data_IF_488098327289
#
_entry.id   IF_488098327289
#
_cell.length_a   1.000
_cell.length_b   1.000
_cell.length_c   1.000
_cell.angle_alpha   90.00
_cell.angle_beta   90.00
_cell.angle_gamma   90.00
#
_symmetry.space_group_name_H-M   'P 1'
#
loop_
_entity.id
_entity.type
_entity.pdbx_description
1 polymer ?
#
# COMPACT_ATOMS: atom_id res chain seq x y z
N UNK A 1 3.99 22.29 6.18
CA UNK A 1 4.62 21.32 5.00
C UNK A 1 3.36 20.52 4.05
N UNK A 2 4.07 20.25 2.48
CA UNK A 2 3.13 19.91 1.77
C UNK A 2 3.09 18.13 2.39
N UNK A 3 2.09 17.47 2.17
CA UNK A 3 1.69 16.08 2.05
C UNK A 3 2.56 15.99 0.94
N UNK A 4 3.60 14.65 1.68
CA UNK A 4 4.47 14.18 0.39
C UNK A 4 3.77 12.79 -0.15
N UNK A 5 4.11 12.03 -1.16
CA UNK A 5 3.43 11.20 -1.91
C UNK A 5 4.94 9.80 -1.63
N UNK A 6 4.32 9.52 -0.26
CA UNK A 6 5.34 8.67 -0.14
C UNK A 6 4.39 7.51 0.60
N UNK A 7 5.65 5.99 1.20
CA UNK A 7 4.80 5.12 1.84
C UNK A 7 4.47 5.39 3.47
N UNK A 8 4.98 5.78 4.18
CA UNK A 8 4.53 6.55 5.28
C UNK A 8 3.25 7.15 5.56
N UNK A 9 2.82 8.08 3.80
CA UNK A 9 1.83 8.74 3.70
C UNK A 9 0.39 8.19 3.46
N UNK A 10 0.74 6.59 2.71
CA UNK A 10 -0.15 5.99 1.94
C UNK A 10 -0.54 5.46 3.37
N UNK A 11 0.55 4.64 4.07
CA UNK A 11 -0.08 4.04 5.82
C UNK A 11 -0.99 4.95 6.07
N UNK A 12 -0.58 6.09 6.61
CA UNK A 12 -1.66 6.64 7.16
C UNK A 12 -3.14 6.92 6.81
N UNK A 13 -2.98 7.20 5.75
CA UNK A 13 -4.37 7.34 5.10
C UNK A 13 -4.84 6.27 5.30
N UNK A 14 -4.63 4.94 5.17
CA UNK A 14 -5.33 3.73 5.18
C UNK A 14 -5.22 3.27 6.81
N UNK A 15 -5.13 4.65 7.86
CA UNK A 15 -5.77 4.44 9.19
C UNK A 15 -4.77 3.16 9.89
N UNK A 16 -3.26 3.20 9.18
CA UNK A 16 -2.39 2.28 9.52
C UNK A 16 -1.30 2.90 10.19
N UNK A 17 -0.49 2.12 11.21
CA UNK A 17 1.04 2.31 11.44
C UNK A 17 1.93 2.46 10.54
N UNK A 18 2.71 4.00 10.86
CA UNK A 18 3.61 4.72 9.51
C UNK A 18 4.73 4.05 9.87
N UNK A 19 5.38 3.74 11.11
CA UNK A 19 6.65 4.15 11.08
C UNK A 19 7.56 2.54 10.05
N UNK A 20 8.98 2.95 9.62
CA UNK A 20 9.13 2.21 8.99
C UNK A 20 9.33 0.73 9.45
N UNK A 21 9.47 0.04 10.57
CA UNK A 21 9.12 -0.73 11.18
C UNK A 21 7.73 -1.80 11.04
N UNK A 22 7.00 -0.65 11.65
CA UNK A 22 5.05 -1.22 11.25
C UNK A 22 5.19 -1.22 9.59
N UNK A 23 5.47 -0.78 8.90
CA UNK A 23 5.73 -0.75 7.13
C UNK A 23 6.28 -1.76 6.87
N UNK A 24 7.17 -2.53 7.45
CA UNK A 24 8.41 -3.72 7.15
C UNK A 24 7.14 -4.66 7.46
N UNK A 25 6.85 -4.59 8.38
CA UNK A 25 5.88 -6.04 9.40
C UNK A 25 4.41 -6.48 8.65
N UNK A 26 3.94 -5.20 8.25
CA UNK A 26 2.91 -5.34 8.05
C UNK A 26 3.22 -6.08 6.24
N UNK A 27 4.33 -5.64 5.77
CA UNK A 27 4.27 -6.73 4.26
C UNK A 27 4.74 -7.90 4.80
N UNK A 28 5.78 -8.26 5.38
CA UNK A 28 5.96 -9.45 5.77
C UNK A 28 4.65 -10.61 6.43
N UNK A 29 3.54 -9.61 6.49
CA UNK A 29 2.74 -10.58 7.02
C UNK A 29 1.30 -10.49 6.08
N UNK A 30 1.36 -9.93 5.36
CA UNK A 30 0.47 -10.19 4.49
C UNK A 30 0.64 -10.27 2.65
N UNK A 31 1.45 -11.33 2.52
CA UNK A 31 2.02 -11.48 1.20
C UNK A 31 0.97 -11.89 0.08
N UNK A 32 1.09 -11.37 -1.08
CA UNK A 32 -0.04 -11.27 -2.31
C UNK A 32 0.03 -12.52 -3.14
N UNK A 33 -0.54 -13.40 -3.26
CA UNK A 33 -0.23 -14.26 -4.19
C UNK A 33 -0.50 -13.56 -5.93
N UNK A 34 0.77 -14.05 -6.30
CA UNK A 34 0.86 -13.22 -7.84
C UNK A 34 -0.58 -13.05 -8.77
N UNK A 35 -1.47 -13.94 -8.49
CA UNK A 35 -2.56 -13.05 -9.04
C UNK A 35 -3.48 -12.18 -8.83
N UNK A 36 -3.16 -11.79 -7.07
CA UNK A 36 -3.86 -10.83 -6.37
C UNK A 36 -3.27 -9.80 -6.81
N UNK A 37 -4.01 -8.40 -7.00
CA UNK A 37 -3.66 -7.06 -7.48
C UNK A 37 -3.76 -6.63 -5.87
N UNK A 38 -3.26 -5.72 -4.80
CA UNK A 38 -3.26 -4.79 -4.04
C UNK A 38 -4.33 -4.39 -3.97
N UNK A 39 -5.22 -4.00 -4.66
CA UNK A 39 -6.72 -3.65 -4.62
C UNK A 39 -7.33 -4.70 -4.65
N UNK A 40 -7.39 -5.75 -4.38
CA UNK A 40 -8.48 -7.22 -4.84
C UNK A 40 -8.06 -7.91 -3.88
N UNK A 41 -6.60 -7.39 -3.06
CA UNK A 41 -6.13 -8.12 -1.52
C UNK A 41 -7.74 -8.07 -0.02
N UNK A 42 -7.63 -9.47 0.13
CA UNK A 42 -8.56 -9.55 1.21
C UNK A 42 -8.44 -8.93 2.58
N UNK A 43 -7.32 -8.40 3.01
CA UNK A 43 -7.12 -7.88 4.11
C UNK A 43 -7.82 -6.24 4.16
N UNK A 44 -7.89 -5.48 2.97
CA UNK A 44 -8.52 -4.14 3.08
C UNK A 44 -10.31 -4.49 3.52
N UNK A 45 -10.01 -3.34 4.21
CA UNK A 45 -11.75 -3.17 4.67
C UNK A 45 -12.17 -2.39 3.11
N UNK A 46 -14.25 -2.48 2.73
CA UNK A 46 -14.19 -1.72 1.70
C UNK A 46 -13.72 -0.23 1.75
N UNK A 47 -13.11 0.43 2.75
CA UNK A 47 -12.94 1.76 2.72
C UNK A 47 -11.35 1.89 2.04
N UNK A 48 -10.52 0.96 2.65
CA UNK A 48 -9.47 0.80 2.36
C UNK A 48 -9.12 0.29 0.67
N UNK A 49 -9.98 -0.44 0.36
CA UNK A 49 -9.78 -0.99 -0.98
C UNK A 49 -10.49 0.57 -1.95
N UNK A 50 -11.42 1.41 -1.04
CA UNK A 50 -11.80 2.40 -2.25
C UNK A 50 -10.88 3.26 -2.43
N UNK A 51 -10.13 3.83 -1.18
CA UNK A 51 -9.21 5.10 -1.01
C UNK A 51 -8.20 3.94 -1.83
N UNK A 52 -7.79 3.04 -1.85
CA UNK A 52 -6.87 2.53 -2.79
C UNK A 52 -7.05 2.89 -4.66
N UNK A 53 -8.17 2.29 -4.36
CA UNK A 53 -8.39 2.81 -6.26
C UNK A 53 -8.69 4.48 -6.29
N UNK A 54 -8.99 4.91 -5.62
CA UNK A 54 -9.09 6.71 -5.49
C UNK A 54 -8.04 7.25 -5.97
N UNK A 55 -6.30 6.76 -5.17
CA UNK A 55 -5.47 7.26 -5.05
C UNK A 55 -4.90 7.04 -6.77
N UNK A 56 -4.65 5.59 -6.86
CA UNK A 56 -4.38 5.15 -8.86
C UNK A 56 -5.11 6.07 -9.29
N UNK A 57 -6.59 6.63 -9.02
CA UNK A 57 -7.07 7.19 -10.24
C UNK A 57 -6.85 9.06 -10.47
N UNK A 58 -6.82 9.09 -9.11
CA UNK A 58 -6.53 10.43 -9.10
C UNK A 58 -5.13 11.34 -9.08
N UNK A 59 -3.63 10.87 -8.80
CA UNK A 59 -2.69 11.45 -8.80
C UNK A 59 -1.65 10.36 -9.24
N UNK A 60 -0.81 10.62 -10.47
CA UNK A 60 0.15 9.67 -10.88
C UNK A 60 1.15 9.16 -9.44
N UNK A 61 1.58 10.00 -8.71
CA UNK A 61 2.57 10.19 -7.98
C UNK A 61 2.27 9.33 -6.95
N UNK A 62 0.36 9.42 -6.36
CA UNK A 62 0.14 8.46 -5.68
C UNK A 62 0.23 6.82 -6.35
N UNK A 63 -0.43 7.01 -7.52
CA UNK A 63 -0.29 5.82 -8.10
C UNK A 63 1.39 4.51 -8.16
N UNK A 64 2.01 5.59 -8.23
CA UNK A 64 3.74 4.97 -8.05
C UNK A 64 3.93 4.46 -6.44
N UNK A 65 3.14 5.17 -5.47
CA UNK A 65 3.63 4.62 -3.91
C UNK A 65 2.68 3.41 -4.03
N UNK A 66 1.47 3.58 -4.51
CA UNK A 66 0.89 2.15 -4.46
C UNK A 66 0.92 0.98 -5.22
N UNK A 67 1.67 1.31 -6.33
CA UNK A 67 2.43 -0.08 -7.70
C UNK A 67 3.66 -0.41 -6.56
N UNK A 68 4.40 0.37 -5.94
CA UNK A 68 5.51 0.21 -4.63
C UNK A 68 5.17 -0.76 -3.72
N UNK A 69 3.77 -0.37 -3.13
CA UNK A 69 3.52 -1.14 -1.77
C UNK A 69 3.18 -2.52 -2.82
N UNK A 70 2.48 -2.72 -3.80
CA UNK A 70 2.03 -3.52 -4.86
C UNK A 70 3.07 -4.77 -4.66
N UNK A 71 4.16 -4.46 -5.36
CA UNK A 71 5.42 -4.74 -5.96
C UNK A 71 5.70 -5.57 -4.10
N UNK A 72 5.88 -4.67 -3.31
CA UNK A 72 6.65 -5.24 -1.82
C UNK A 72 5.69 -6.38 -1.33
N UNK A 73 4.11 -6.77 -1.57
CA UNK A 73 3.54 -7.13 -0.97
C UNK A 73 3.41 -8.80 -1.31
N UNK A 74 4.07 -8.37 -3.20
CA UNK A 74 4.04 -9.85 -3.84
C UNK A 74 5.74 -10.20 -3.81
N UNK A 75 6.34 -9.39 -3.52
CA UNK A 75 7.95 -10.04 -3.19
C UNK A 75 8.66 -10.02 -2.01
N UNK A 76 7.79 -9.81 -0.93
CA UNK A 76 8.30 -9.64 0.58
C UNK A 76 9.29 -9.69 0.90
N UNK A 77 10.18 -11.05 0.18
CA UNK A 77 11.54 -11.45 0.52
C UNK A 77 12.36 -10.82 -0.29
N UNK A 78 12.24 -9.75 -1.71
CA UNK A 78 12.72 -9.85 -2.43
C UNK A 78 13.83 -8.49 -1.86
N UNK A 79 15.19 -8.47 -1.85
CA UNK A 79 16.18 -7.60 -1.44
C UNK A 79 17.06 -6.84 -2.71
#
# INVERSE_FOLDING_TARGET
MAVKTRMTNLFLQLGLEATPAAIERFIVDHPLPPALDIVDAPFWNAAQRQLLKELLAADANWAVVVDQLNESLHEPDAD
#
